data_IF_080616541310
#
_entry.id   IF_080616541310
#
_cell.length_a   1.000
_cell.length_b   1.000
_cell.length_c   1.000
_cell.angle_alpha   90.00
_cell.angle_beta   90.00
_cell.angle_gamma   90.00
#
_symmetry.space_group_name_H-M   'P 1'
#
loop_
_entity.id
_entity.type
_entity.pdbx_description
1 polymer ?
#
# COMPACT_ATOMS: atom_id res chain seq x y z
N UNK A 1 6.10 -11.65 10.11
CA UNK A 1 4.56 -11.54 9.87
C UNK A 1 3.75 -13.20 8.86
N UNK A 2 2.60 -13.15 9.61
CA UNK A 2 1.81 -13.87 8.36
C UNK A 2 1.34 -14.08 7.48
N UNK A 3 1.39 -14.39 6.13
CA UNK A 3 0.82 -13.97 5.13
C UNK A 3 -0.29 -15.03 4.55
N UNK A 4 -1.24 -14.57 3.89
CA UNK A 4 -2.65 -15.40 2.85
C UNK A 4 -2.01 -15.83 1.95
N UNK A 5 -1.97 -17.25 1.77
CA UNK A 5 -2.10 -18.12 0.70
C UNK A 5 -3.17 -18.51 -0.44
N UNK A 6 -3.15 -17.66 -1.71
CA UNK A 6 -4.25 -17.92 -2.61
C UNK A 6 -4.40 -18.64 -3.77
N UNK A 7 -5.47 -19.87 -3.15
CA UNK A 7 -5.26 -20.70 -4.06
C UNK A 7 -6.71 -20.72 -5.33
N UNK A 8 -6.74 -21.12 -6.30
CA UNK A 8 -7.72 -21.67 -7.30
C UNK A 8 -8.42 -23.04 -6.78
N UNK A 9 -9.70 -22.68 -6.69
CA UNK A 9 -10.39 -24.09 -6.58
C UNK A 9 -10.66 -25.16 -7.70
N UNK A 10 -10.00 -24.18 -9.26
CA UNK A 10 -10.13 -25.24 -10.39
C UNK A 10 -9.28 -25.35 -10.97
N UNK A 11 -8.25 -24.89 -11.41
CA UNK A 11 -7.28 -24.94 -12.20
C UNK A 11 -5.55 -25.11 -11.16
N UNK A 12 -5.11 -24.79 -10.06
CA UNK A 12 -4.34 -24.96 -8.96
C UNK A 12 -3.77 -24.03 -9.42
N UNK A 13 -4.13 -22.91 -9.71
CA UNK A 13 -3.11 -21.34 -9.56
C UNK A 13 -2.92 -21.02 -7.95
N UNK A 14 -1.54 -20.90 -7.54
CA UNK A 14 -1.28 -20.56 -6.59
C UNK A 14 -0.64 -19.00 -6.21
N UNK A 15 -1.22 -18.27 -5.13
CA UNK A 15 -0.81 -16.63 -5.02
C UNK A 15 -0.33 -16.70 -3.45
N UNK A 16 -0.23 -15.28 -3.38
CA UNK A 16 -0.04 -15.15 -2.26
C UNK A 16 -0.18 -13.68 -1.60
N UNK A 17 -1.02 -13.17 -0.81
CA UNK A 17 -0.97 -11.71 -0.25
C UNK A 17 0.06 -11.41 0.27
N UNK A 18 1.33 -11.88 0.27
CA UNK A 18 2.77 -11.27 0.47
C UNK A 18 2.88 -10.31 -0.22
N UNK A 19 2.82 -10.19 -1.34
CA UNK A 19 2.81 -9.35 -2.33
C UNK A 19 2.77 -7.85 -2.26
N UNK A 20 2.11 -7.35 -1.32
CA UNK A 20 2.07 -5.96 -1.01
C UNK A 20 3.00 -5.84 0.59
N UNK A 21 3.63 -6.41 0.96
CA UNK A 21 4.81 -6.45 1.83
C UNK A 21 5.76 -5.60 1.27
N UNK A 22 5.94 -5.05 2.63
CA UNK A 22 7.77 -4.28 2.49
C UNK A 22 7.26 -2.86 2.44
N UNK A 23 8.76 -1.86 1.96
CA UNK A 23 8.19 -0.69 2.09
C UNK A 23 8.20 0.47 0.39
N UNK A 24 7.32 0.92 0.20
CA UNK A 24 6.72 0.88 -1.67
C UNK A 24 6.81 2.54 -1.83
N UNK A 25 7.74 3.21 -2.53
CA UNK A 25 7.82 5.02 -2.56
C UNK A 25 8.06 5.42 -3.75
N UNK A 26 7.28 6.73 -4.02
CA UNK A 26 7.25 7.41 -5.18
C UNK A 26 8.38 8.34 -5.09
N UNK A 27 9.54 8.44 -6.12
CA UNK A 27 10.33 9.32 -6.17
C UNK A 27 10.23 10.85 -7.13
N UNK A 28 9.94 11.79 -6.90
CA UNK A 28 9.98 12.98 -7.51
C UNK A 28 10.66 14.28 -7.24
N UNK A 29 11.84 13.76 -8.04
CA UNK A 29 13.30 14.87 -7.92
C UNK A 29 13.50 14.22 -6.35
N UNK A 30 13.61 14.71 -5.60
CA UNK A 30 14.49 14.55 -4.18
C UNK A 30 13.73 14.26 -3.48
N UNK A 31 12.03 14.54 -3.68
CA UNK A 31 10.96 14.25 -2.47
C UNK A 31 10.55 11.88 -2.77
N UNK A 32 10.84 11.59 -1.95
CA UNK A 32 10.11 10.31 -1.47
C UNK A 32 8.74 10.41 -0.97
N UNK A 33 7.31 9.96 -1.82
CA UNK A 33 6.78 10.18 -1.38
C UNK A 33 5.73 8.20 -1.23
N UNK A 34 5.04 8.45 0.17
CA UNK A 34 4.44 6.96 0.10
C UNK A 34 3.65 6.55 -0.77
N UNK A 35 3.62 5.31 -0.99
CA UNK A 35 2.58 4.84 -2.02
C UNK A 35 1.77 3.73 -1.19
N UNK A 36 0.74 3.93 -1.83
CA UNK A 36 -0.67 3.36 -1.09
C UNK A 36 -0.61 2.71 -2.05
N UNK A 37 -0.76 0.87 -1.33
CA UNK A 37 -1.04 0.02 -2.36
C UNK A 37 -2.05 -1.45 -1.50
N UNK A 38 -3.11 -1.92 -2.34
CA UNK A 38 -3.59 -3.76 -2.16
C UNK A 38 -3.36 -4.28 -3.07
N UNK A 39 -3.69 -5.54 -2.76
CA UNK A 39 -3.70 -6.48 -3.53
C UNK A 39 -4.71 -6.37 -4.79
N UNK A 40 -4.31 -6.67 -5.81
CA UNK A 40 -4.74 -6.62 -6.79
C UNK A 40 -4.24 -8.20 -7.87
N UNK A 41 -5.06 -8.42 -8.88
CA UNK A 41 -5.28 -9.38 -9.71
C UNK A 41 -4.47 -8.35 -11.15
N UNK A 42 -3.40 -8.77 -11.87
CA UNK A 42 -3.10 -8.15 -12.95
C UNK A 42 -3.32 -8.57 -13.97
N UNK A 43 -4.23 -8.49 -14.95
CA UNK A 43 -4.56 -9.61 -16.37
C UNK A 43 -2.94 -9.64 -16.92
N UNK A 44 -2.12 -8.41 -16.96
CA UNK A 44 -0.80 -8.43 -18.16
C UNK A 44 0.14 -9.23 -17.67
N UNK A 45 0.24 -9.54 -15.98
CA UNK A 45 1.27 -10.85 -15.48
C UNK A 45 0.32 -11.69 -15.09
N UNK A 46 -1.24 -11.73 -15.22
CA UNK A 46 -1.87 -12.99 -14.72
C UNK A 46 -1.24 -13.58 -13.50
N UNK A 47 -1.51 -12.97 -12.86
CA UNK A 47 -1.16 -13.29 -11.05
C UNK A 47 -1.53 -11.97 -10.56
N UNK A 48 -1.55 -12.63 -9.13
CA UNK A 48 -1.72 -11.84 -7.40
C UNK A 48 -0.52 -10.77 -8.13
N UNK A 49 -0.67 -9.06 -7.48
CA UNK A 49 0.35 -7.94 -7.23
C UNK A 49 -0.23 -7.41 -6.56
N UNK A 50 0.68 -6.28 -6.11
CA UNK A 50 0.93 -5.20 -5.34
C UNK A 50 -0.13 -4.47 -6.59
N UNK A 51 -0.84 -3.50 -6.29
CA UNK A 51 -1.29 -2.37 -7.20
C UNK A 51 -1.24 -1.12 -6.40
N UNK A 52 -1.41 0.01 -7.40
CA UNK A 52 -2.02 1.38 -6.72
C UNK A 52 -3.01 1.43 -5.80
N UNK A 53 -3.36 1.81 -4.50
CA UNK A 53 -4.44 1.88 -3.87
C UNK A 53 -4.61 3.69 -3.83
N UNK A 54 -5.83 4.17 -4.60
CA UNK A 54 -6.27 5.29 -4.24
C UNK A 54 -7.75 5.59 -3.72
N UNK A 55 -7.98 4.39 -3.39
CA UNK A 55 -9.48 4.29 -2.16
C UNK A 55 -8.45 5.05 -1.26
N UNK A 56 -7.66 5.73 -0.24
CA UNK A 56 -7.34 5.49 1.08
C UNK A 56 -7.34 7.24 0.83
N UNK A 57 -7.92 8.13 -0.31
CA UNK A 57 -8.11 9.41 -0.30
C UNK A 57 -8.37 10.26 1.22
N UNK A 58 -9.90 9.79 1.87
CA UNK A 58 -10.10 10.18 2.61
C UNK A 58 -9.37 10.51 3.86
N UNK A 59 -8.51 8.52 4.26
CA UNK A 59 -7.86 8.53 5.01
C UNK A 59 -6.00 9.45 4.94
N UNK A 60 -5.91 9.48 3.84
CA UNK A 60 -4.53 10.81 3.51
C UNK A 60 -4.99 11.99 4.02
N UNK A 61 -6.26 12.90 3.49
CA UNK A 61 -6.78 13.58 4.18
C UNK A 61 -6.64 14.24 5.87
N UNK A 62 -7.03 12.80 6.17
CA UNK A 62 -7.51 12.92 7.64
C UNK A 62 -6.15 13.06 8.09
N UNK A 63 -5.04 12.17 7.35
CA UNK A 63 -3.48 12.45 8.00
C UNK A 63 -2.63 13.90 7.70
N UNK A 64 -3.26 14.54 6.73
CA UNK A 64 -2.83 16.08 6.32
C UNK A 64 -3.56 16.99 7.48
N UNK A 65 -4.57 16.67 7.59
CA UNK A 65 -5.26 17.42 8.69
C UNK A 65 -4.55 17.02 10.22
N UNK A 66 -4.46 16.15 10.70
CA UNK A 66 -3.30 15.97 11.78
C UNK A 66 -2.10 16.16 11.91
N UNK A 67 -1.55 15.95 10.72
CA UNK A 67 -0.12 16.84 10.50
C UNK A 67 -0.26 18.53 10.64
N UNK A 68 -1.37 19.05 9.69
CA UNK A 68 -1.33 20.53 10.20
C UNK A 68 -1.69 21.05 11.66
N UNK A 69 -2.39 20.36 12.30
CA UNK A 69 -2.58 20.83 14.00
C UNK A 69 -2.07 21.07 15.04
N UNK A 70 -0.36 21.01 14.68
CA UNK A 70 0.57 21.36 15.68
C UNK A 70 1.24 22.59 14.67
N UNK A 71 0.98 22.92 13.63
CA UNK A 71 1.63 24.47 12.67
C UNK A 71 0.68 25.31 13.35
N UNK A 72 -0.81 24.63 12.87
CA UNK A 72 -1.87 25.80 13.14
C UNK A 72 -1.80 26.23 14.44
N UNK A 73 -1.80 25.31 15.51
CA UNK A 73 -2.12 25.36 17.26
C UNK A 73 -1.10 26.72 17.54
N UNK A 74 0.54 26.95 16.93
CA UNK A 74 1.88 27.49 16.79
C UNK A 74 1.27 28.80 16.05
N UNK A 75 0.48 29.10 15.68
CA UNK A 75 0.34 30.06 14.37
C UNK A 75 -0.53 31.01 15.44
N UNK A 76 -1.37 30.39 16.39
CA UNK A 76 -2.59 30.86 16.81
C UNK A 76 -1.63 31.04 18.72
N UNK A 77 -0.95 30.69 19.08
CA UNK A 77 -0.04 30.87 20.33
C UNK A 77 1.19 31.42 20.29
N UNK A 78 1.02 33.21 20.23
CA UNK A 78 1.92 33.87 20.92
C UNK A 78 3.38 33.67 21.83
N UNK A 79 2.62 32.98 22.93
CA UNK A 79 2.78 33.15 24.47
C UNK A 79 3.52 31.59 24.48
N UNK A 80 3.78 31.06 23.57
CA UNK A 80 4.35 29.14 24.23
C UNK A 80 5.72 29.26 23.84
N UNK A 81 6.53 30.24 23.74
CA UNK A 81 7.80 30.08 23.09
C UNK A 81 9.16 29.39 24.14
N UNK A 82 8.33 29.43 25.13
CA UNK A 82 9.30 28.67 26.29
C UNK A 82 8.76 27.03 26.51
N UNK A 83 8.04 26.24 25.83
CA UNK A 83 7.36 24.94 26.15
C UNK A 83 7.70 23.64 25.12
N UNK A 84 7.89 23.71 23.96
CA UNK A 84 8.35 23.17 22.39
C UNK A 84 9.72 23.50 21.99
N UNK A 85 10.59 23.28 23.08
CA UNK A 85 12.22 23.01 21.73
C UNK A 85 11.65 21.82 21.29
N UNK A 86 11.24 21.71 19.99
CA UNK A 86 11.35 20.91 18.85
C UNK A 86 12.53 21.61 18.16
N UNK A 87 13.29 20.77 17.65
CA UNK A 87 14.81 20.78 16.98
C UNK A 87 14.21 21.49 15.19
N UNK A 88 15.59 22.38 14.52
CA UNK A 88 15.17 22.54 13.34
C UNK A 88 14.65 21.19 12.48
N UNK A 89 15.59 19.95 13.39
CA UNK A 89 15.39 19.15 12.28
C UNK A 89 14.32 18.21 12.30
N UNK A 90 13.37 18.36 13.60
CA UNK A 90 12.45 18.17 13.46
C UNK A 90 11.12 18.73 12.96
N UNK A 91 11.21 19.89 12.71
CA UNK A 91 10.27 20.72 11.85
C UNK A 91 10.85 20.29 9.94
N UNK A 92 11.85 20.25 10.25
CA UNK A 92 12.18 19.85 8.68
C UNK A 92 11.47 18.52 8.42
N UNK A 93 11.56 17.46 9.03
CA UNK A 93 10.95 16.22 8.93
C UNK A 93 9.78 16.42 8.72
N UNK A 94 8.79 17.29 9.42
CA UNK A 94 7.53 17.25 9.70
C UNK A 94 7.10 18.46 8.27
N UNK A 95 8.08 19.36 8.05
CA UNK A 95 7.25 19.77 6.58
C UNK A 95 7.39 18.74 5.22
N UNK A 96 8.66 17.80 5.41
CA UNK A 96 8.83 17.33 4.20
C UNK A 96 7.58 16.29 4.47
N UNK A 97 7.22 15.31 5.33
CA UNK A 97 6.09 14.64 5.50
C UNK A 97 4.48 15.42 4.98
N UNK A 98 5.03 16.45 5.37
CA UNK A 98 3.36 17.11 4.99
C UNK A 98 3.55 17.61 3.12
N UNK A 99 4.49 17.81 2.45
CA UNK A 99 4.63 18.31 1.39
C UNK A 99 4.71 16.65 0.61
N UNK A 100 5.23 15.42 1.27
CA UNK A 100 4.81 14.12 1.15
C UNK A 100 3.62 13.41 0.90
N UNK A 101 2.82 14.11 1.87
CA UNK A 101 1.50 13.78 1.75
C UNK A 101 0.43 14.29 1.18
N UNK A 102 0.83 15.50 0.68
CA UNK A 102 0.53 16.26 -0.19
C UNK A 102 0.44 16.11 -1.94
N UNK A 103 1.62 15.56 -1.96
CA UNK A 103 2.15 15.34 -2.99
C UNK A 103 1.53 13.80 -3.79
N UNK A 104 1.72 12.73 -2.53
CA UNK A 104 0.91 11.77 -2.80
C UNK A 104 -1.25 11.84 -3.28
N UNK A 105 -1.92 12.63 -2.44
CA UNK A 105 -2.82 13.23 -2.72
C UNK A 105 -3.23 14.03 -4.21
N UNK A 106 -2.35 14.60 -4.82
CA UNK A 106 -2.02 15.17 -6.10
C UNK A 106 -2.26 14.39 -6.98
N UNK A 107 -1.71 12.98 -6.89
CA UNK A 107 -1.23 11.79 -7.47
C UNK A 107 -2.36 11.08 -7.83
N UNK A 108 -2.77 11.03 -6.91
CA UNK A 108 -4.58 10.11 -6.42
C UNK A 108 -5.29 10.90 -7.31
N UNK A 109 -5.49 12.31 -7.16
CA UNK A 109 -6.29 13.29 -7.86
C UNK A 109 -5.95 13.11 -9.94
N UNK A 110 -4.95 13.14 -10.11
CA UNK A 110 -4.43 12.79 -11.07
C UNK A 110 -4.36 11.41 -11.99
N UNK A 111 -4.57 10.37 -10.62
CA UNK A 111 -4.51 9.22 -11.48
C UNK A 111 -5.50 8.04 -10.98
N UNK A 112 -6.54 8.49 -10.32
CA UNK A 112 -8.00 7.78 -9.78
C UNK A 112 -8.80 7.09 -10.83
N UNK A 113 -9.07 5.51 -10.89
CA UNK A 113 -9.59 4.73 -11.86
C UNK A 113 -8.45 4.42 -13.24
N UNK A 114 -6.99 4.99 -12.89
CA UNK A 114 -6.13 4.66 -13.99
C UNK A 114 -4.83 4.16 -12.81
N UNK A 115 -4.98 3.15 -11.87
CA UNK A 115 -4.38 2.77 -10.95
C UNK A 115 -3.27 1.07 -11.51
N UNK A 116 -1.82 1.15 -11.46
CA UNK A 116 -1.19 0.76 -11.74
C UNK A 116 -0.84 -0.49 -10.95
N UNK A 117 -0.21 -1.78 -11.76
CA UNK A 117 0.38 -2.72 -11.21
C UNK A 117 1.91 -2.47 -10.74
N UNK A 118 2.15 -2.52 -9.77
CA UNK A 118 3.40 -2.33 -9.02
C UNK A 118 4.94 -3.43 -9.53
N UNK A 119 4.06 -4.34 -10.30
CA UNK A 119 5.06 -4.99 -10.76
C UNK A 119 5.75 -4.84 -12.14
N UNK A 120 4.41 -4.58 -12.98
CA UNK A 120 4.97 -4.59 -14.41
C UNK A 120 4.56 -3.09 -15.27
N UNK A 121 3.69 -2.14 -14.29
CA UNK A 121 3.08 -0.96 -14.59
C UNK A 121 1.92 -1.07 -15.51
N UNK A 122 1.16 -1.98 -15.86
CA UNK A 122 -0.11 -2.19 -16.37
C UNK A 122 -1.35 -1.52 -15.74
N UNK A 123 -1.73 -0.96 -16.34
CA UNK A 123 -3.48 -0.48 -15.78
C UNK A 123 -4.90 -1.63 -16.15
N UNK A 124 -4.16 -2.70 -16.61
CA UNK A 124 -5.44 -4.04 -16.58
C UNK A 124 -5.20 -4.98 -15.09
N UNK A 125 -5.47 -3.47 -14.42
CA UNK A 125 -5.60 -4.44 -12.78
C UNK A 125 -6.74 -4.27 -12.43
N UNK A 126 -7.29 -5.37 -11.28
CA UNK A 126 -8.96 -4.82 -10.61
C UNK A 126 -8.33 -5.57 -9.27
N UNK A 127 -8.74 -4.38 -8.18
CA UNK A 127 -8.92 -4.73 -6.90
C UNK A 127 -9.31 -5.70 -6.39
N UNK A 128 -8.65 -6.87 -5.13
CA UNK A 128 -8.77 -8.00 -4.59
C UNK A 128 -9.92 -7.34 -3.61
N UNK A 129 -11.19 -7.87 -3.92
CA UNK A 129 -11.82 -6.89 -3.06
C UNK A 129 -12.53 -8.47 -2.13
N UNK A 130 -11.97 -9.38 -1.77
CA UNK A 130 -12.57 -10.86 -1.96
C UNK A 130 -12.36 -10.74 0.10
N UNK A 131 -13.04 -11.57 0.61
CA UNK A 131 -13.71 -11.07 1.75
C UNK A 131 -13.27 -12.54 2.74
N UNK A 132 -12.35 -12.88 3.44
CA UNK A 132 -11.95 -13.80 4.09
C UNK A 132 -11.93 -13.23 5.87
N UNK A 133 -11.69 -14.44 6.48
CA UNK A 133 -11.56 -13.74 8.07
C UNK A 133 -9.76 -14.01 8.00
N UNK A 134 -9.66 -13.12 8.16
CA UNK A 134 -8.22 -12.50 9.05
C UNK A 134 -7.86 -13.16 10.41
N UNK A 135 -6.98 -14.56 10.08
CA UNK A 135 -7.02 -15.22 10.57
C UNK A 135 -6.65 -14.91 11.88
N UNK A 136 -6.93 -14.95 13.30
CA UNK A 136 -6.82 -15.04 14.78
C UNK A 136 -6.18 -16.30 15.10
N UNK A 137 -4.48 -15.72 14.90
CA UNK A 137 -3.55 -16.57 15.00
C UNK A 137 -3.12 -17.84 15.86
N UNK A 138 -3.96 -18.09 15.99
CA UNK A 138 -4.14 -19.44 17.73
C UNK A 138 -5.37 -20.72 17.04
N UNK A 139 -5.92 -20.05 16.19
CA UNK A 139 -7.21 -21.11 16.18
C UNK A 139 -7.45 -22.13 14.62
N UNK A 140 -6.93 -21.41 14.14
CA UNK A 140 -7.28 -21.34 12.96
C UNK A 140 -6.37 -21.99 12.03
N UNK A 141 -6.29 -23.63 12.47
CA UNK A 141 -4.98 -24.59 11.42
C UNK A 141 -5.64 -24.97 10.22
N UNK A 142 -5.53 -24.91 9.07
CA UNK A 142 -5.56 -25.51 7.82
C UNK A 142 -7.23 -25.57 7.35
N UNK A 143 -7.70 -23.66 8.03
CA UNK A 143 -9.17 -23.83 7.28
C UNK A 143 -9.16 -22.92 5.97
N UNK A 144 -9.79 -23.79 5.16
CA UNK A 144 -9.21 -22.59 3.53
C UNK A 144 -11.37 -21.72 3.87
N UNK A 145 -11.13 -20.54 3.59
CA UNK A 145 -11.78 -19.79 3.55
C UNK A 145 -12.15 -19.29 1.75
N UNK A 146 -13.11 -19.29 1.77
CA UNK A 146 -14.12 -18.81 0.27
C UNK A 146 -13.94 -17.50 0.21
N UNK A 147 -13.25 -16.58 -0.58
CA UNK A 147 -12.84 -14.80 -0.54
C UNK A 147 -13.92 -14.36 -1.71
N UNK A 148 -14.80 -15.03 -2.35
CA UNK A 148 -15.85 -14.26 -3.27
C UNK A 148 -15.07 -14.13 -4.51
N UNK A 149 -13.61 -13.94 -4.56
CA UNK A 149 -13.02 -13.29 -6.06
C UNK A 149 -12.90 -14.79 -7.20
N UNK A 150 -13.21 -14.18 -7.84
CA UNK A 150 -12.94 -15.11 -9.03
C UNK A 150 -12.04 -14.94 -10.24
N UNK A 151 -11.44 -16.25 -10.18
CA UNK A 151 -9.80 -15.96 -10.84
C UNK A 151 -10.46 -15.84 -12.70
N UNK A 152 -9.90 -15.06 -13.41
CA UNK A 152 -10.14 -14.27 -14.34
C UNK A 152 -10.39 -15.71 -15.03
N UNK A 153 -9.10 -16.17 -15.32
CA UNK A 153 -8.70 -17.10 -16.33
C UNK A 153 -9.13 -18.29 -16.41
N UNK A 154 -10.27 -18.50 -15.41
CA UNK A 154 -10.91 -20.14 -15.22
C UNK A 154 -12.15 -20.26 -14.64
N UNK A 155 -12.12 -19.35 -13.99
CA UNK A 155 -13.70 -18.81 -13.00
C UNK A 155 -13.96 -19.62 -12.31
N UNK A 156 -13.12 -20.45 -11.58
CA UNK A 156 -13.03 -21.40 -9.82
C UNK A 156 -12.93 -19.97 -9.00
N UNK A 157 -13.16 -20.10 -7.68
CA UNK A 157 -13.31 -19.40 -7.06
C UNK A 157 -11.57 -19.13 -6.27
N UNK A 158 -11.18 -18.13 -6.11
CA UNK A 158 -9.54 -18.43 -5.07
C UNK A 158 -10.43 -18.74 -3.39
N UNK A 159 -9.57 -19.71 -2.83
CA UNK A 159 -9.52 -19.71 -1.58
C UNK A 159 -8.20 -19.33 -0.81
N UNK A 160 -8.93 -18.59 0.68
CA UNK A 160 -7.67 -17.88 1.24
C UNK A 160 -7.28 -18.84 2.41
N UNK A 161 -6.06 -19.07 2.97
CA UNK A 161 -5.85 -19.94 3.90
C UNK A 161 -4.48 -19.06 4.59
N UNK A 162 -4.42 -19.72 5.84
CA UNK A 162 -2.98 -18.88 6.59
C UNK A 162 -1.76 -19.38 6.22
N UNK A 163 -0.82 -18.82 5.51
CA UNK A 163 0.59 -19.37 5.82
C UNK A 163 1.50 -19.36 6.76
N UNK A 164 1.59 -20.70 7.90
CA UNK A 164 2.23 -20.75 8.80
C UNK A 164 3.48 -19.91 8.90
N UNK A 165 4.17 -19.69 8.14
CA UNK A 165 5.64 -19.41 8.09
C UNK A 165 5.42 -17.84 8.60
N UNK A 166 6.58 -17.38 9.77
CA UNK A 166 6.54 -16.54 9.93
C UNK A 166 7.95 -16.20 9.70
N UNK A 167 8.19 -14.99 8.67
CA UNK A 167 9.13 -14.23 8.25
C UNK A 167 9.70 -13.15 8.97
N UNK A 168 10.63 -12.56 9.86
CA UNK A 168 11.26 -11.42 10.50
C UNK A 168 12.34 -10.69 8.70
N UNK A 169 11.71 -9.97 7.98
CA UNK A 169 12.19 -9.31 7.00
C UNK A 169 12.54 -7.98 7.72
N UNK A 170 13.91 -7.67 7.26
CA UNK A 170 14.14 -6.10 6.63
C UNK A 170 13.45 -5.88 5.03
N UNK A 171 12.88 -5.21 4.87
CA UNK A 171 12.46 -4.54 3.20
C UNK A 171 13.29 -3.19 2.79
N UNK A 172 13.95 -3.65 1.59
CA UNK A 172 14.33 -2.22 1.26
C UNK A 172 13.64 -1.90 0.48
N UNK A 173 13.21 -0.53 0.45
CA UNK A 173 12.25 0.44 -0.19
C UNK A 173 12.18 0.18 -1.69
N UNK A 174 11.38 0.01 -2.40
CA UNK A 174 10.74 -0.47 -3.82
C UNK A 174 10.70 1.07 -4.16
N UNK A 175 11.11 1.30 -5.02
CA UNK A 175 10.98 3.08 -5.12
C UNK A 175 10.32 2.80 -6.97
N UNK A 176 9.45 4.27 -7.07
CA UNK A 176 8.54 4.15 -8.10
C UNK A 176 8.73 5.39 -9.00
N UNK A 177 8.78 5.75 -10.30
CA UNK A 177 8.14 7.03 -10.45
C UNK A 177 7.25 7.65 -10.54
N UNK A 178 6.50 8.42 -10.24
CA UNK A 178 5.45 9.03 -10.49
C UNK A 178 4.17 8.66 -11.22
N UNK A 179 4.74 8.41 -12.54
CA UNK A 179 4.26 7.28 -13.50
C UNK A 179 4.11 6.07 -13.36
N UNK A 180 4.17 5.38 -12.05
CA UNK A 180 3.98 4.25 -11.70
C UNK A 180 5.19 2.89 -12.10
N UNK A 181 6.20 3.69 -12.86
CA UNK A 181 7.23 2.49 -13.20
C UNK A 181 8.49 2.52 -12.25
N UNK A 182 8.51 0.45 -11.55
CA UNK A 182 9.93 0.84 -10.62
C UNK A 182 11.33 1.16 -11.44
N UNK A 183 11.59 1.70 -10.09
CA UNK A 183 13.15 2.50 -10.85
C UNK A 183 14.82 1.79 -10.16
N UNK A 184 14.27 0.67 -9.28
CA UNK A 184 15.26 -0.13 -9.10
C UNK A 184 15.33 -1.84 -9.51
N UNK A 185 14.64 -1.99 -10.78
CA UNK A 185 15.34 -3.01 -11.86
C UNK A 185 16.20 -2.35 -12.68
N UNK A 186 17.79 -2.28 -12.14
CA UNK A 186 18.53 -2.60 -13.21
C UNK A 186 18.30 -3.41 -14.12
N UNK A 187 17.89 -3.05 -15.48
CA UNK A 187 18.33 -4.60 -16.78
C UNK A 187 18.98 -4.65 -16.87
#
# INVERSE_FOLDING_TARGET
MPSTDLICNKCGFHGSAAVVWGDFRYIKGELEIPLSRTLGWCGDCSDFVAMEDFAIKDELLAEIAKALEPISARAKRWVSFFLLKRTRQDRLKEIERLSALIAHLALIGERNGSERCLHCGSTSVERFDGTYSKPNSYTSKGTTDNTGFCHPGCGGEFLASVNPIRLNLIFDPRLYSVDGYRLDRQT
#
